data_IF_267812294733
#
_entry.id   IF_267812294733
#
_cell.length_a   1.000
_cell.length_b   1.000
_cell.length_c   1.000
_cell.angle_alpha   90.00
_cell.angle_beta   90.00
_cell.angle_gamma   90.00
#
_symmetry.space_group_name_H-M   'P 1'
#
loop_
_entity.id
_entity.type
_entity.pdbx_description
1 polymer ?
#
# COMPACT_ATOMS: atom_id res chain seq x y z
N UNK A 1 12.47 -12.77 11.63
CA UNK A 1 12.22 -12.24 9.98
C UNK A 1 13.17 -11.03 10.22
N UNK A 2 13.46 -11.55 8.78
CA UNK A 2 14.26 -10.17 7.93
C UNK A 2 13.42 -9.18 7.63
N UNK A 3 14.28 -8.15 7.59
CA UNK A 3 13.19 -6.59 7.44
C UNK A 3 13.38 -7.09 5.10
N UNK A 4 12.76 -6.10 4.80
CA UNK A 4 13.18 -6.22 3.08
C UNK A 4 14.28 -5.35 3.47
N UNK A 5 15.01 -5.61 2.05
CA UNK A 5 16.55 -4.77 1.54
C UNK A 5 16.10 -3.40 1.60
N UNK A 6 15.30 -3.13 0.86
CA UNK A 6 14.78 -1.99 0.21
C UNK A 6 13.21 -1.55 1.07
N UNK A 7 13.10 -0.88 2.51
CA UNK A 7 11.77 -0.73 2.50
C UNK A 7 11.38 0.51 1.99
N UNK A 8 10.00 0.26 1.45
CA UNK A 8 8.73 0.96 0.83
C UNK A 8 9.17 1.96 1.70
N UNK A 9 8.11 3.75 0.96
CA UNK A 9 7.46 4.39 1.26
C UNK A 9 6.29 4.55 1.11
N UNK A 10 5.22 5.29 1.80
CA UNK A 10 3.70 5.46 1.79
C UNK A 10 3.67 6.23 0.35
N UNK A 11 4.65 6.71 0.16
CA UNK A 11 4.76 7.69 -1.36
C UNK A 11 5.19 6.63 -2.43
N UNK A 12 5.86 5.81 -2.43
CA UNK A 12 5.89 4.59 -3.37
C UNK A 12 5.16 3.60 -3.46
N UNK A 13 4.14 3.34 -2.43
CA UNK A 13 2.87 2.81 -2.37
C UNK A 13 1.93 3.48 -3.15
N UNK A 14 1.87 4.48 -2.61
CA UNK A 14 0.43 5.42 -3.23
C UNK A 14 0.78 5.70 -5.16
N UNK A 15 1.94 6.04 -5.55
CA UNK A 15 2.20 6.01 -6.44
C UNK A 15 2.38 4.91 -7.89
N UNK A 16 2.66 3.28 -6.80
CA UNK A 16 2.17 2.38 -7.60
C UNK A 16 0.50 1.96 -7.74
N UNK A 17 -0.20 2.42 -6.82
CA UNK A 17 -1.54 1.90 -7.64
C UNK A 17 -2.25 3.30 -8.17
N UNK A 18 -1.67 4.97 -8.12
CA UNK A 18 -2.04 5.66 -8.98
C UNK A 18 -1.74 5.33 -10.62
N UNK A 19 -0.94 4.81 -10.52
CA UNK A 19 -0.30 4.47 -11.93
C UNK A 19 -1.02 3.15 -12.01
N UNK A 20 -1.26 2.56 -11.39
CA UNK A 20 -2.13 1.09 -12.20
C UNK A 20 -3.39 1.58 -12.43
N UNK A 21 -3.91 2.77 -11.46
CA UNK A 21 -5.59 2.86 -12.03
C UNK A 21 -5.48 4.16 -13.10
N UNK A 22 -4.35 4.50 -13.51
CA UNK A 22 -4.16 5.30 -14.38
C UNK A 22 -4.07 4.78 -16.08
N UNK A 23 -3.41 3.45 -15.58
CA UNK A 23 -3.25 2.24 -16.69
C UNK A 23 -4.30 1.49 -16.90
N UNK A 24 -5.32 1.85 -15.81
CA UNK A 24 -6.50 0.88 -16.39
C UNK A 24 -7.48 2.07 -16.77
N UNK A 25 -7.46 3.41 -16.59
CA UNK A 25 -8.38 4.53 -16.75
C UNK A 25 -9.30 4.85 -15.65
N UNK A 26 -8.76 4.54 -14.52
CA UNK A 26 -9.86 4.61 -13.44
C UNK A 26 -9.44 6.00 -12.91
N UNK A 27 -10.29 6.32 -12.70
CA UNK A 27 -10.39 7.88 -11.60
C UNK A 27 -10.18 7.47 -9.73
N UNK A 28 -9.17 7.71 -9.02
CA UNK A 28 -8.84 7.55 -8.05
C UNK A 28 -10.39 7.89 -7.10
N UNK A 29 -10.87 9.18 -7.27
CA UNK A 29 -11.93 9.69 -7.09
C UNK A 29 -13.11 8.90 -6.51
N UNK A 30 -13.33 8.36 -7.89
CA UNK A 30 -14.24 7.65 -7.76
C UNK A 30 -14.43 5.88 -7.46
N UNK A 31 -13.37 5.46 -7.38
CA UNK A 31 -12.94 4.03 -6.86
C UNK A 31 -12.49 3.90 -5.56
N UNK A 32 -11.83 4.92 -4.93
CA UNK A 32 -11.61 5.08 -3.79
C UNK A 32 -12.41 4.39 -2.69
N UNK A 33 -13.50 4.21 -2.62
CA UNK A 33 -14.71 3.47 -1.55
C UNK A 33 -14.42 2.17 -1.98
N UNK A 34 -14.23 1.94 -3.24
CA UNK A 34 -13.88 0.31 -3.68
C UNK A 34 -12.61 -0.41 -3.81
N UNK A 35 -11.69 0.37 -3.10
CA UNK A 35 -10.22 -0.15 -3.78
C UNK A 35 -9.69 -0.72 -1.93
N UNK A 36 -9.40 -1.66 -1.93
CA UNK A 36 -8.75 -2.15 -0.93
C UNK A 36 -7.12 -2.42 -1.08
N UNK A 37 -5.77 -1.75 0.04
CA UNK A 37 -4.63 -1.76 -0.27
C UNK A 37 -3.90 -2.93 0.64
N UNK A 38 -3.03 -3.98 0.39
CA UNK A 38 -2.97 -4.83 1.36
C UNK A 38 -1.75 -5.56 0.75
N UNK A 39 -1.13 -6.41 1.73
CA UNK A 39 -0.11 -7.06 1.51
C UNK A 39 0.03 -8.24 0.49
N UNK A 40 0.85 -8.81 -0.62
CA UNK A 40 0.39 -9.00 -1.13
C UNK A 40 0.46 -10.95 -1.04
N UNK A 41 1.12 -11.23 0.19
CA UNK A 41 1.06 -11.82 0.89
C UNK A 41 1.13 -12.48 2.85
N UNK A 42 0.59 -13.01 3.27
CA UNK A 42 0.83 -13.35 4.50
C UNK A 42 2.40 -12.92 5.11
N UNK A 43 1.86 -12.03 6.41
CA UNK A 43 3.16 -11.85 6.92
C UNK A 43 3.92 -12.97 8.17
N UNK A 44 3.32 -14.05 7.39
CA UNK A 44 4.47 -15.22 8.01
C UNK A 44 5.55 -14.93 7.61
N UNK A 45 6.37 -15.52 9.24
CA UNK A 45 8.05 -15.14 9.48
C UNK A 45 8.39 -13.42 9.75
N UNK A 46 7.90 -12.97 9.27
CA UNK A 46 7.98 -10.93 9.49
C UNK A 46 8.43 -10.52 11.04
N UNK A 47 9.47 -9.82 11.11
CA UNK A 47 9.23 -9.23 12.54
C UNK A 47 8.21 -8.99 13.38
N UNK A 48 7.42 -8.23 14.51
CA UNK A 48 6.41 -8.05 14.59
C UNK A 48 6.57 -6.20 14.52
N UNK A 49 8.23 -5.48 14.57
CA UNK A 49 8.38 -4.26 14.20
C UNK A 49 7.90 -4.15 12.59
N UNK A 50 8.53 -4.80 11.73
CA UNK A 50 7.79 -4.78 10.54
C UNK A 50 6.48 -5.42 10.09
N UNK A 51 6.19 -6.03 10.57
CA UNK A 51 4.64 -6.17 10.53
C UNK A 51 3.23 -4.83 10.56
N UNK A 52 3.90 -3.96 12.30
CA UNK A 52 3.75 -2.83 12.41
C UNK A 52 3.48 -1.58 11.06
N UNK A 53 5.06 -1.71 10.60
CA UNK A 53 5.78 -0.78 9.63
C UNK A 53 4.49 -1.07 8.42
N UNK A 54 4.16 -2.01 8.46
CA UNK A 54 4.19 -2.57 6.79
C UNK A 54 2.35 -1.80 6.75
N UNK A 55 1.84 -2.60 7.95
CA UNK A 55 0.38 -2.14 8.14
C UNK A 55 -0.53 -0.49 8.24
N UNK A 56 1.14 0.33 8.70
CA UNK A 56 1.07 1.58 8.76
C UNK A 56 1.01 2.37 7.57
N UNK A 57 2.03 1.55 7.00
CA UNK A 57 2.03 2.17 5.54
C UNK A 57 1.31 1.85 4.74
N UNK A 58 0.56 0.79 4.76
CA UNK A 58 -0.62 0.11 3.66
C UNK A 58 -1.71 1.11 4.49
N UNK A 59 -2.33 1.64 5.77
CA UNK A 59 -3.27 2.50 5.94
C UNK A 59 -3.07 4.16 5.80
N UNK A 60 -1.49 4.42 5.78
CA UNK A 60 -1.19 5.77 5.51
C UNK A 60 -1.54 6.33 3.67
N UNK A 61 -0.83 5.05 3.20
CA UNK A 61 -1.09 5.33 1.35
C UNK A 61 -2.61 4.86 1.15
N UNK A 62 -3.61 4.45 1.76
CA UNK A 62 -5.01 3.99 1.73
C UNK A 62 -5.93 5.47 2.00
N UNK A 63 -5.23 6.15 2.86
CA UNK A 63 -6.00 7.38 2.76
C UNK A 63 -5.05 8.65 2.01
N UNK A 64 -4.21 8.06 1.61
CA UNK A 64 -3.35 9.53 0.30
C UNK A 64 -4.29 8.86 -1.18
N UNK A 65 -5.23 7.83 -1.20
CA UNK A 65 -6.07 7.05 -2.34
C UNK A 65 -7.27 7.78 -2.37
N UNK A 66 -7.94 8.56 -0.79
CA UNK A 66 -9.06 9.33 -0.88
C UNK A 66 -9.15 10.60 -1.30
N UNK A 67 -9.76 11.09 -2.04
CA UNK A 67 -10.12 12.12 -2.13
C UNK A 67 -10.77 13.37 -1.58
#
# INVERSE_FOLDING_TARGET
>A
GVPPANEPTDAHVTESVLRWLDMLGLDPGEVSDRLVVTPACGLAGATPTWVRTALALLRTSAANLTG
#
